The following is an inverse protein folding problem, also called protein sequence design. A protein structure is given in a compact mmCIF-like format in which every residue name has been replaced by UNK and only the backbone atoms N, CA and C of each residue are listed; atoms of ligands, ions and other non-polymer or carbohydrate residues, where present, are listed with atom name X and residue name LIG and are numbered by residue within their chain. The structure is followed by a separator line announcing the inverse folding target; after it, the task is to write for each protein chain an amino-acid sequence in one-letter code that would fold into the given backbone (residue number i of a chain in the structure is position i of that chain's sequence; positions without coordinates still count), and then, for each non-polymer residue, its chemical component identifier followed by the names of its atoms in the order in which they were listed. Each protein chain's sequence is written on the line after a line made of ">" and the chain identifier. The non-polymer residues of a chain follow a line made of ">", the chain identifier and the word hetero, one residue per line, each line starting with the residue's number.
data_IF_607864203313
#
_entry.id   IF_607864203313
#
_cell.length_a   1.000
_cell.length_b   1.000
_cell.length_c   1.000
_cell.angle_alpha   90.00
_cell.angle_beta   90.00
_cell.angle_gamma   90.00
#
_symmetry.space_group_name_H-M   'P 1'
#
loop_
_entity.id
_entity.type
_entity.pdbx_description
1 polymer ?
#
# COMPACT_ATOMS: atom_id res chain seq x y z
N UNK A 1 -4.26 11.13 21.26
CA UNK A 1 -4.55 9.82 22.46
C UNK A 1 -3.64 8.50 21.59
N UNK A 2 -3.34 7.73 22.55
CA UNK A 2 -2.29 6.27 22.19
C UNK A 2 -2.48 6.07 20.79
N UNK A 3 -3.45 5.84 19.84
CA UNK A 3 -3.97 5.55 18.47
C UNK A 3 -2.84 6.58 17.84
N UNK A 4 -2.84 7.55 18.11
CA UNK A 4 -2.57 8.67 16.86
C UNK A 4 -0.63 8.62 17.14
N UNK A 5 0.40 8.12 18.27
CA UNK A 5 1.26 8.20 18.32
C UNK A 5 1.64 6.46 17.67
N UNK A 6 0.67 5.32 18.04
CA UNK A 6 1.12 4.03 17.26
C UNK A 6 1.18 4.31 15.76
N UNK A 7 -0.07 4.89 14.98
CA UNK A 7 0.00 5.16 13.86
C UNK A 7 1.33 6.17 13.47
N UNK A 8 1.72 7.20 14.05
CA UNK A 8 3.10 7.76 13.74
C UNK A 8 4.00 7.05 13.61
N UNK A 9 4.21 6.05 14.59
CA UNK A 9 5.20 5.17 14.39
C UNK A 9 5.24 4.02 13.59
N UNK A 10 4.29 3.36 13.36
CA UNK A 10 3.87 2.61 12.02
C UNK A 10 4.08 3.26 10.56
N UNK A 11 4.23 4.79 10.58
CA UNK A 11 4.64 5.13 9.57
C UNK A 11 5.74 5.59 9.13
N UNK A 12 6.42 5.87 10.28
CA UNK A 12 8.41 5.85 10.32
C UNK A 12 8.52 5.02 9.95
N UNK A 13 8.26 4.01 10.65
CA UNK A 13 8.92 2.51 10.36
C UNK A 13 8.67 2.44 8.84
N UNK A 14 6.83 2.28 8.18
CA UNK A 14 7.28 2.31 6.59
C UNK A 14 7.69 3.37 5.55
N UNK A 15 8.44 4.51 6.22
CA UNK A 15 8.68 5.56 5.57
C UNK A 15 10.03 5.07 5.35
N UNK A 16 10.92 4.00 6.12
CA UNK A 16 12.59 3.46 6.59
C UNK A 16 11.73 2.12 5.64
N UNK A 17 10.82 1.70 5.40
CA UNK A 17 10.59 0.78 4.41
C UNK A 17 10.94 1.34 3.18
N UNK A 18 9.96 2.22 2.44
CA UNK A 18 9.78 2.72 1.06
C UNK A 18 11.42 3.22 0.87
N UNK A 19 12.07 3.84 2.11
CA UNK A 19 13.22 4.10 1.70
C UNK A 19 14.21 3.22 0.89
N UNK A 20 14.23 1.98 2.26
CA UNK A 20 15.00 0.61 2.02
C UNK A 20 14.90 0.25 0.38
N UNK A 21 13.58 0.15 0.07
CA UNK A 21 13.19 -0.78 -1.19
C UNK A 21 13.57 0.36 -2.65
N UNK A 22 14.09 1.66 -2.07
CA UNK A 22 14.38 2.76 -3.27
C UNK A 22 16.18 2.71 -3.29
N UNK A 23 16.46 2.47 -1.98
CA UNK A 23 17.97 2.10 -2.30
C UNK A 23 18.06 0.70 -2.80
N UNK A 24 17.25 0.14 -2.41
CA UNK A 24 17.95 -0.97 -3.22
C UNK A 24 17.34 -1.68 -4.60
N UNK A 25 17.09 0.10 -5.77
CA UNK A 25 16.48 -0.37 -7.11
C UNK A 25 14.92 -1.12 -7.16
N UNK A 26 13.99 -1.24 -6.57
CA UNK A 26 12.74 -2.20 -6.20
C UNK A 26 11.73 -1.16 -6.70
N UNK A 27 11.86 0.25 -5.73
CA UNK A 27 10.92 0.98 -6.02
C UNK A 27 11.53 2.52 -6.80
N UNK A 28 10.95 2.64 -7.25
CA UNK A 28 10.99 3.89 -8.21
C UNK A 28 10.89 5.39 -6.81
N UNK A 29 11.58 6.34 -7.22
CA UNK A 29 11.71 7.29 -6.43
C UNK A 29 10.42 8.62 -7.16
N UNK A 30 9.67 8.38 -7.86
CA UNK A 30 9.10 9.57 -8.99
C UNK A 30 8.01 9.98 -8.06
N UNK A 31 7.27 8.83 -7.21
CA UNK A 31 5.96 9.10 -5.96
C UNK A 31 6.48 9.34 -4.63
N UNK A 32 6.27 10.84 -4.53
CA UNK A 32 6.49 11.08 -2.84
C UNK A 32 6.59 9.54 -1.89
N UNK A 33 7.36 9.46 -1.12
CA UNK A 33 7.36 8.35 0.48
C UNK A 33 6.18 7.98 0.92
N UNK A 34 5.74 8.95 1.42
CA UNK A 34 4.19 9.23 2.03
C UNK A 34 3.32 8.79 1.45
N UNK A 35 2.77 9.09 -0.23
CA UNK A 35 1.60 9.03 -0.60
C UNK A 35 1.93 7.26 -0.55
N UNK A 36 3.02 6.50 -1.01
CA UNK A 36 3.35 5.33 -1.12
C UNK A 36 3.27 4.58 -0.02
N UNK A 37 3.56 5.19 1.16
CA UNK A 37 3.43 4.52 2.34
C UNK A 37 1.53 4.58 2.62
N UNK A 38 1.31 6.05 2.55
CA UNK A 38 -0.43 6.16 2.68
C UNK A 38 -0.94 4.76 2.28
N UNK A 39 -1.08 4.42 0.92
CA UNK A 39 -1.42 3.42 -0.34
C UNK A 39 -1.04 2.04 0.68
N UNK A 40 -0.10 2.05 0.90
CA UNK A 40 0.40 0.21 1.33
C UNK A 40 -0.45 0.23 3.00
N UNK A 41 -0.62 1.45 3.55
CA UNK A 41 -1.57 1.26 4.55
C UNK A 41 -3.11 1.22 4.58
N UNK A 42 -3.52 1.91 3.26
CA UNK A 42 -4.69 1.87 3.09
C UNK A 42 -5.29 0.66 2.69
N UNK A 43 -4.63 0.11 1.34
CA UNK A 43 -4.04 -1.52 1.11
C UNK A 43 -4.59 -2.33 1.98
N UNK A 44 -3.46 -2.59 2.86
CA UNK A 44 -3.49 -3.57 4.36
C UNK A 44 -4.80 -3.59 4.95
N UNK A 45 -5.18 -2.03 5.54
CA UNK A 45 -6.71 -1.94 6.33
C UNK A 45 -7.66 -2.49 5.46
N UNK A 46 -8.19 -1.57 4.03
CA UNK A 46 -8.98 -2.25 3.13
C UNK A 46 -9.45 -4.04 3.23
N UNK A 47 -7.93 -4.86 2.93
CA UNK A 47 -8.03 -6.06 3.21
C UNK A 47 -8.77 -6.56 4.69
N UNK A 48 -8.07 -6.27 5.59
CA UNK A 48 -8.67 -6.68 7.08
C UNK A 48 -9.77 -6.45 7.31
N UNK A 49 -10.34 -5.01 6.76
CA UNK A 49 -12.24 -4.83 6.56
C UNK A 49 -12.87 -5.68 5.67
N UNK A 50 -12.63 -6.58 4.58
CA UNK A 50 -12.75 -7.33 3.40
C UNK A 50 -13.21 -8.30 4.46
N UNK A 51 -11.77 -9.19 4.77
CA UNK A 51 -11.70 -10.25 5.76
C UNK A 51 -12.75 -10.11 6.62
N UNK A 52 -12.69 -9.19 7.47
CA UNK A 52 -13.88 -8.87 8.76
C UNK A 52 -15.23 -9.33 8.20
N UNK A 53 -15.47 -8.55 7.43
CA UNK A 53 -16.93 -8.39 6.83
C UNK A 53 -17.29 -9.71 6.01
N UNK A 54 -16.81 -10.02 5.50
CA UNK A 54 -16.94 -11.31 4.61
C UNK A 54 -16.34 -12.45 4.42
N UNK A 55 -15.62 -12.32 4.74
CA UNK A 55 -14.85 -13.99 4.99
C UNK A 55 -14.57 -14.68 3.94
N UNK A 56 -13.30 -15.37 4.01
CA UNK A 56 -12.26 -15.86 2.82
C UNK A 56 -12.12 -15.43 1.61
N UNK A 57 -11.15 -14.11 2.18
CA UNK A 57 -10.82 -13.07 1.35
C UNK A 57 -8.73 -13.25 1.14
N UNK A 58 -8.78 -14.44 0.26
CA UNK A 58 -7.49 -14.77 0.62
C UNK A 58 -6.07 -13.88 0.25
N UNK A 59 -4.77 -13.76 0.40
CA UNK A 59 -3.97 -12.12 0.28
C UNK A 59 -3.89 -12.58 -1.14
N UNK A 60 -3.90 -13.58 -1.85
CA UNK A 60 -3.60 -13.63 -2.93
C UNK A 60 -4.85 -12.89 -4.37
N UNK A 61 -5.99 -12.97 -3.69
CA UNK A 61 -6.75 -11.72 -4.40
C UNK A 61 -6.27 -10.31 -4.54
N UNK A 62 -5.73 -10.15 -3.03
CA UNK A 62 -5.50 -8.68 -2.94
C UNK A 62 -4.29 -8.52 -3.64
N UNK A 63 -3.21 -9.18 -3.55
CA UNK A 63 -2.02 -9.60 -4.77
C UNK A 63 -2.37 -9.61 -6.07
N UNK A 64 -3.30 -10.01 -6.81
CA UNK A 64 -3.60 -9.92 -7.67
C UNK A 64 -4.73 -8.48 -8.40
N UNK A 65 -5.41 -8.44 -7.62
CA UNK A 65 -6.12 -7.11 -7.63
C UNK A 65 -5.13 -6.37 -7.75
N UNK A 66 -4.19 -5.62 -6.98
CA UNK A 66 -3.29 -4.76 -7.33
C UNK A 66 -2.57 -4.85 -8.12
N UNK A 67 -2.02 -6.26 -8.87
CA UNK A 67 -0.86 -6.17 -10.15
C UNK A 67 -2.10 -5.79 -11.33
N UNK A 68 -3.60 -5.84 -11.45
CA UNK A 68 -4.19 -5.92 -11.93
C UNK A 68 -4.54 -4.48 -12.54
N UNK A 69 -4.68 -3.79 -11.17
CA UNK A 69 -5.15 -2.26 -10.99
C UNK A 69 -3.63 -1.63 -11.46
N UNK A 70 -2.64 -1.58 -11.30
CA UNK A 70 -1.19 -1.17 -11.59
C UNK A 70 -0.71 -1.90 -12.94
N UNK A 71 -1.59 -2.73 -13.50
CA UNK A 71 -1.02 -2.66 -14.97
C UNK A 71 -1.96 -1.99 -16.11
N UNK A 72 -2.98 -1.17 -15.53
CA UNK A 72 -3.90 -0.44 -16.55
C UNK A 72 -3.05 0.86 -16.80
N UNK A 73 -3.34 0.66 -18.09
CA UNK A 73 -3.13 1.98 -19.67
C UNK A 73 -3.87 2.98 -18.98
N UNK A 74 -3.77 4.39 -18.46
CA UNK A 74 -4.37 5.41 -18.91
C UNK A 74 -4.74 5.01 -20.39
N UNK A 75 -6.22 4.99 -20.91
CA UNK A 75 -6.52 5.17 -22.53
C UNK A 75 -6.69 6.30 -22.51
N UNK A 76 -5.59 6.84 -23.57
CA UNK A 76 -5.94 7.81 -24.24
C UNK A 76 -7.65 8.58 -24.79
N UNK A 77 -8.13 9.24 -24.37
CA UNK A 77 -9.60 9.36 -24.81
C UNK A 77 -8.84 10.26 -26.30
N UNK A 78 -9.16 9.83 -26.85
CA UNK A 78 -9.02 10.29 -28.49
C UNK A 78 -9.86 10.79 -29.38
#
# INVERSE_FOLDING_TARGET
>A
MLLDHGYATMRVARTKLVDAYRSAGILASDVPGDHVARTMIATARGFIVQEALFGDVHPEVLENGLRGLMSMNPQKIS
#
